data_IF_187073477112
#
_entry.id   IF_187073477112
#
_cell.length_a   1.000
_cell.length_b   1.000
_cell.length_c   1.000
_cell.angle_alpha   90.00
_cell.angle_beta   90.00
_cell.angle_gamma   90.00
#
_symmetry.space_group_name_H-M   'P 1'
#
loop_
_entity.id
_entity.type
_entity.pdbx_description
1 polymer ?
#
# COMPACT_ATOMS: atom_id res chain seq x y z
N UNK A 1 23.12 55.41 21.56
CA UNK A 1 21.93 55.31 21.05
C UNK A 1 21.54 55.19 19.66
N UNK A 2 21.05 54.41 19.42
CA UNK A 2 19.83 53.30 19.95
C UNK A 2 19.54 52.44 18.92
N UNK A 3 18.87 51.49 19.62
CA UNK A 3 18.54 50.25 19.42
C UNK A 3 16.86 50.25 18.17
N UNK A 4 16.64 49.48 17.35
CA UNK A 4 15.96 49.28 16.46
C UNK A 4 15.06 48.09 16.29
N UNK A 5 14.51 47.08 17.72
CA UNK A 5 13.78 46.42 17.04
C UNK A 5 12.33 46.64 16.90
N UNK A 6 12.37 45.91 15.65
CA UNK A 6 10.19 45.66 15.23
C UNK A 6 10.26 44.16 15.10
N UNK A 7 9.13 44.39 15.75
CA UNK A 7 8.19 42.76 15.99
C UNK A 7 7.23 42.54 14.98
N UNK A 8 7.04 41.96 14.05
CA UNK A 8 5.90 41.00 13.60
C UNK A 8 5.61 40.03 12.48
N UNK A 9 5.78 39.14 12.42
CA UNK A 9 5.04 38.49 11.39
C UNK A 9 4.93 37.07 11.12
N UNK A 10 4.14 36.51 12.63
CA UNK A 10 3.72 35.67 12.95
C UNK A 10 3.12 34.79 11.80
N UNK A 11 4.04 33.97 10.78
CA UNK A 11 3.38 32.88 10.04
C UNK A 11 3.85 31.52 10.64
N UNK A 12 2.64 31.01 11.17
CA UNK A 12 2.33 29.44 11.34
C UNK A 12 2.58 28.74 10.27
N UNK A 13 3.40 28.04 9.72
CA UNK A 13 3.64 27.07 9.27
C UNK A 13 3.77 26.37 10.27
N UNK A 14 2.29 25.46 10.10
CA UNK A 14 2.20 24.51 10.26
C UNK A 14 3.11 23.26 9.80
N UNK A 15 4.20 23.08 10.09
CA UNK A 15 5.26 22.05 9.66
C UNK A 15 4.50 20.66 9.70
N UNK A 16 3.74 20.66 8.31
CA UNK A 16 3.35 19.05 8.31
C UNK A 16 4.23 18.26 7.96
N UNK A 17 4.68 17.60 9.37
CA UNK A 17 5.66 16.62 9.19
C UNK A 17 6.59 15.79 8.08
N UNK A 18 6.43 16.33 7.24
CA UNK A 18 7.82 15.78 6.24
C UNK A 18 8.45 14.80 7.27
N UNK A 19 7.70 13.56 6.64
CA UNK A 19 8.06 12.44 7.22
C UNK A 19 9.44 12.20 7.68
N UNK A 20 10.00 12.47 8.93
CA UNK A 20 11.00 11.83 9.38
C UNK A 20 11.19 10.90 8.75
N UNK A 21 12.18 10.11 8.24
CA UNK A 21 12.86 8.93 7.68
C UNK A 21 13.36 8.31 9.06
N UNK A 22 12.44 7.85 9.96
CA UNK A 22 12.74 7.58 10.97
C UNK A 22 13.28 5.81 10.30
N UNK A 23 14.14 5.63 10.84
CA UNK A 23 14.66 4.06 11.23
C UNK A 23 13.69 3.35 11.19
N UNK A 24 12.76 2.77 10.53
CA UNK A 24 11.68 1.61 10.27
C UNK A 24 12.31 0.33 9.89
N UNK A 25 12.75 -0.75 10.39
CA UNK A 25 13.15 -1.50 10.08
C UNK A 25 12.56 -2.15 8.12
N UNK A 26 13.32 -2.75 7.59
CA UNK A 26 12.93 -3.30 6.22
C UNK A 26 11.82 -3.97 6.42
N UNK A 27 10.71 -3.70 5.85
CA UNK A 27 9.73 -4.73 5.22
C UNK A 27 9.74 -6.25 5.51
N UNK A 28 8.55 -7.26 6.22
CA UNK A 28 9.12 -8.54 6.92
C UNK A 28 8.49 -8.86 5.49
N UNK A 29 7.69 -8.49 4.51
CA UNK A 29 7.04 -9.73 3.98
C UNK A 29 6.83 -10.70 3.78
N UNK A 30 6.30 -11.58 4.77
CA UNK A 30 6.17 -12.70 5.22
C UNK A 30 5.70 -13.74 4.15
N UNK A 31 5.91 -15.06 3.92
CA UNK A 31 5.26 -16.32 2.74
C UNK A 31 3.95 -15.54 2.48
N UNK A 32 3.90 -15.56 1.33
CA UNK A 32 2.56 -15.30 0.98
C UNK A 32 2.43 -15.83 -0.74
N UNK A 33 1.26 -15.70 -1.44
CA UNK A 33 0.53 -15.97 -2.72
C UNK A 33 0.37 -14.85 -2.89
N UNK A 34 0.50 -14.70 -4.45
CA UNK A 34 -0.49 -12.87 -5.00
C UNK A 34 -0.91 -13.53 -6.47
N UNK A 35 -2.29 -12.85 -5.85
CA UNK A 35 -3.25 -12.96 -7.03
C UNK A 35 -3.98 -12.03 -7.37
N UNK A 36 -4.25 -12.18 -8.69
CA UNK A 36 -4.21 -10.60 -9.31
C UNK A 36 -5.63 -11.08 -10.64
N UNK A 37 -6.43 -10.16 -10.85
CA UNK A 37 -7.41 -10.48 -11.93
C UNK A 37 -7.14 -8.40 -12.61
N UNK A 38 -6.04 -8.46 -12.59
CA UNK A 38 -5.47 -7.03 -13.61
C UNK A 38 -4.97 -7.95 -14.99
N UNK A 39 -5.20 -6.93 -15.71
CA UNK A 39 -5.08 -7.68 -17.28
C UNK A 39 -3.27 -7.23 -17.49
N UNK A 40 -2.73 -8.58 -17.26
CA UNK A 40 -1.16 -8.80 -17.29
C UNK A 40 -0.45 -9.06 -18.66
N UNK A 41 0.63 -8.66 -18.96
CA UNK A 41 1.04 -9.61 -20.31
C UNK A 41 1.55 -11.01 -19.61
N UNK A 42 1.78 -11.97 -20.86
CA UNK A 42 2.77 -13.25 -20.09
C UNK A 42 3.45 -13.16 -18.81
N UNK A 43 4.54 -12.17 -19.61
CA UNK A 43 5.87 -12.28 -19.09
C UNK A 43 6.06 -11.04 -17.45
N UNK A 44 4.62 -10.99 -17.57
CA UNK A 44 4.14 -10.52 -16.06
C UNK A 44 4.43 -11.18 -14.65
N UNK A 45 4.98 -11.18 -13.76
CA UNK A 45 5.00 -12.02 -12.46
C UNK A 45 4.52 -11.20 -11.61
N UNK A 46 3.45 -11.13 -10.91
CA UNK A 46 2.53 -11.03 -9.88
C UNK A 46 3.57 -11.02 -8.33
N UNK A 47 4.12 -11.62 -8.03
CA UNK A 47 5.11 -11.86 -6.94
C UNK A 47 5.85 -10.48 -7.02
N UNK A 48 6.42 -10.09 -8.07
CA UNK A 48 7.06 -8.73 -8.21
C UNK A 48 6.48 -8.18 -7.92
N UNK A 49 5.69 -7.54 -7.34
CA UNK A 49 4.59 -6.80 -6.41
C UNK A 49 4.59 -6.61 -5.22
N UNK A 50 5.30 -7.64 -5.18
CA UNK A 50 5.55 -8.51 -2.79
C UNK A 50 6.97 -8.36 -2.74
N UNK A 51 7.65 -8.77 -3.84
CA UNK A 51 9.07 -8.91 -3.70
C UNK A 51 9.94 -7.64 -3.34
N UNK A 52 10.86 -7.94 -2.11
CA UNK A 52 11.90 -6.66 -1.51
C UNK A 52 12.92 -6.64 -2.40
N UNK A 53 12.95 -6.95 -4.14
CA UNK A 53 13.75 -6.79 -5.11
C UNK A 53 13.66 -5.35 -5.65
N UNK A 54 14.31 -5.26 -6.48
CA UNK A 54 13.30 -3.68 -7.53
C UNK A 54 12.74 -4.36 -8.32
N UNK A 55 12.17 -5.48 -8.71
CA UNK A 55 11.36 -5.98 -9.97
C UNK A 55 10.04 -5.52 -9.74
N UNK A 56 9.13 -5.53 -10.29
CA UNK A 56 7.79 -4.67 -10.38
C UNK A 56 6.89 -5.46 -11.20
N UNK A 57 5.37 -5.82 -10.96
CA UNK A 57 4.61 -6.24 -11.44
C UNK A 57 3.84 -5.30 -12.38
N UNK A 58 3.76 -5.52 -14.04
CA UNK A 58 3.06 -4.92 -14.78
C UNK A 58 1.77 -5.32 -15.10
N UNK A 59 0.49 -4.52 -14.96
CA UNK A 59 -0.57 -4.82 -15.76
C UNK A 59 -1.09 -3.74 -16.97
N UNK A 60 -0.91 -4.37 -18.16
CA UNK A 60 -1.80 -3.57 -18.84
C UNK A 60 -2.85 -2.47 -19.45
N UNK A 61 -3.81 -3.11 -18.68
CA UNK A 61 -5.16 -2.33 -18.27
C UNK A 61 -5.38 -3.24 -17.12
N UNK A 62 -6.46 -2.30 -16.83
CA UNK A 62 -7.19 -2.69 -15.09
C UNK A 62 -9.15 -2.35 -15.43
N UNK A 63 -10.11 -2.92 -14.65
CA UNK A 63 -11.12 -2.19 -14.98
C UNK A 63 -11.84 -2.02 -13.20
N UNK A 64 -12.41 -0.65 -12.95
CA UNK A 64 -13.17 -1.21 -11.67
C UNK A 64 -13.78 -2.44 -10.97
N UNK A 65 -12.94 -2.73 -9.81
CA UNK A 65 -13.06 -3.80 -9.34
C UNK A 65 -12.05 -4.62 -9.56
N UNK A 66 -11.32 -4.76 -10.22
CA UNK A 66 -9.86 -5.58 -10.60
C UNK A 66 -8.92 -5.22 -8.98
N UNK A 67 -8.27 -6.06 -9.25
CA UNK A 67 -7.54 -6.26 -7.79
C UNK A 67 -5.84 -7.06 -8.07
N UNK A 68 -4.74 -6.77 -7.19
CA UNK A 68 -4.00 -7.46 -6.86
C UNK A 68 -4.28 -7.59 -5.21
N UNK A 69 -4.30 -8.74 -5.25
CA UNK A 69 -4.17 -9.57 -3.66
C UNK A 69 -3.25 -10.07 -3.12
N UNK A 70 -2.67 -9.75 -2.07
CA UNK A 70 -1.31 -10.82 -0.94
C UNK A 70 -2.32 -11.74 -0.50
N UNK A 71 -1.85 -13.28 -0.16
CA UNK A 71 -2.17 -13.92 0.30
C UNK A 71 -1.73 -14.53 1.53
N UNK A 72 -1.40 -14.29 2.54
CA UNK A 72 -0.43 -14.67 3.90
C UNK A 72 -0.70 -16.20 3.90
N UNK A 73 0.33 -16.80 4.17
CA UNK A 73 0.29 -17.91 4.47
C UNK A 73 0.21 -18.68 5.25
N UNK A 74 0.47 -17.46 6.69
CA UNK A 74 -0.14 -17.88 7.89
C UNK A 74 -0.48 -16.16 8.42
N UNK A 75 -2.04 -16.50 9.10
CA UNK A 75 -2.18 -15.40 9.02
C UNK A 75 -1.42 -14.75 10.12
N UNK A 76 -1.52 -13.14 10.31
CA UNK A 76 0.00 -12.11 10.99
C UNK A 76 -0.72 -11.03 11.65
N UNK A 77 0.01 -10.21 12.86
CA UNK A 77 -0.66 -9.29 13.22
C UNK A 77 0.66 -8.19 12.25
N UNK A 78 -0.46 -7.99 11.42
CA UNK A 78 0.64 -6.69 10.31
C UNK A 78 -0.08 -5.24 11.47
N UNK A 79 1.25 -4.16 11.49
CA UNK A 79 1.19 -3.18 11.95
C UNK A 79 1.41 -1.89 11.14
N UNK A 80 1.83 -2.05 9.66
CA UNK A 80 1.99 -1.13 8.72
C UNK A 80 1.58 -2.19 7.91
N UNK A 81 1.46 -1.35 6.62
CA UNK A 81 1.30 -1.20 5.18
C UNK A 81 1.72 -0.17 4.05
N UNK A 82 2.47 -0.40 3.17
CA UNK A 82 3.03 0.86 2.24
C UNK A 82 2.39 -0.06 0.98
N UNK A 83 2.16 0.87 0.00
CA UNK A 83 1.74 0.21 -1.56
C UNK A 83 2.09 1.46 -2.21
N UNK A 84 3.29 1.40 -3.30
CA UNK A 84 3.80 1.97 -3.89
C UNK A 84 3.36 1.57 -5.38
N UNK A 85 2.73 2.23 -6.41
CA UNK A 85 2.33 2.59 -7.94
C UNK A 85 2.98 3.75 -8.77
N UNK A 86 3.17 3.22 -10.05
CA UNK A 86 3.68 3.59 -11.12
C UNK A 86 5.39 4.07 -10.94
N UNK A 87 5.72 4.29 -12.15
CA UNK A 87 7.25 3.90 -12.28
C UNK A 87 7.87 4.96 -11.53
N UNK A 88 9.32 5.09 -11.63
CA UNK A 88 9.81 5.89 -10.48
C UNK A 88 9.93 7.54 -11.70
N UNK A 89 9.58 7.50 -13.17
CA UNK A 89 9.05 8.73 -13.31
C UNK A 89 8.08 9.15 -13.06
N UNK A 90 7.68 10.43 -12.09
CA UNK A 90 6.61 10.62 -11.67
C UNK A 90 5.16 10.69 -12.72
N UNK A 91 4.72 9.87 -12.09
CA UNK A 91 2.64 9.90 -12.67
C UNK A 91 2.96 8.78 -13.43
N UNK A 92 3.69 8.34 -14.03
CA UNK A 92 3.72 7.14 -15.26
C UNK A 92 3.66 5.77 -15.02
N UNK A 93 2.50 5.38 -15.54
CA UNK A 93 1.65 4.14 -15.18
C UNK A 93 1.42 3.95 -13.72
N UNK A 94 0.86 4.97 -13.24
CA UNK A 94 0.63 4.66 -11.64
C UNK A 94 -1.21 4.67 -11.41
N UNK A 95 -1.05 4.18 -10.71
CA UNK A 95 -2.53 3.92 -10.11
C UNK A 95 -3.29 5.09 -9.60
N UNK A 96 -3.76 6.08 -9.90
CA UNK A 96 -4.27 7.14 -9.31
C UNK A 96 -5.20 7.06 -8.26
N UNK A 97 -6.50 6.27 -8.48
CA UNK A 97 -7.88 5.50 -7.56
C UNK A 97 -7.88 4.36 -7.54
N UNK A 98 -6.92 4.42 -6.49
CA UNK A 98 -7.40 2.79 -5.46
C UNK A 98 -7.48 2.93 -4.15
N UNK A 99 -7.37 1.68 -3.68
CA UNK A 99 -7.32 1.54 -2.29
C UNK A 99 -7.06 0.24 -1.79
N UNK A 100 -6.71 0.04 -0.52
CA UNK A 100 -6.00 -0.77 0.38
C UNK A 100 -6.99 -1.06 1.26
N UNK A 101 -6.89 -2.78 1.11
CA UNK A 101 -8.45 -3.14 2.16
C UNK A 101 -7.64 -4.33 2.77
N UNK A 102 -7.88 -5.03 3.73
CA UNK A 102 -7.11 -6.01 4.86
C UNK A 102 -8.21 -7.07 4.99
N UNK A 103 -7.84 -8.18 4.89
CA UNK A 103 -8.68 -9.33 4.95
C UNK A 103 -8.32 -9.82 6.23
N UNK A 104 -9.28 -10.46 6.77
CA UNK A 104 -8.92 -11.56 8.18
C UNK A 104 -9.09 -12.82 8.10
N UNK A 105 -8.10 -13.34 8.76
CA UNK A 105 -8.63 -15.37 8.95
C UNK A 105 -10.03 -15.09 9.49
N UNK A 106 -10.94 -15.71 8.56
CA UNK A 106 -11.97 -16.98 9.35
C UNK A 106 -11.85 -18.04 10.22
N UNK A 107 -12.97 -18.01 11.12
CA UNK A 107 -12.39 -18.98 11.61
C UNK A 107 -12.84 -20.68 11.37
N UNK A 108 -13.35 -20.60 9.97
CA UNK A 108 -13.52 -21.79 9.37
C UNK A 108 -13.25 -21.93 8.28
N UNK A 109 -12.38 -21.32 7.41
CA UNK A 109 -11.51 -21.23 5.67
C UNK A 109 -10.25 -20.62 6.42
N UNK A 110 -8.91 -21.34 6.68
CA UNK A 110 -7.79 -20.66 6.76
C UNK A 110 -6.91 -20.01 5.38
N UNK A 111 -8.35 -20.75 4.41
CA UNK A 111 -7.63 -20.02 2.43
C UNK A 111 -8.32 -18.69 1.90
N UNK A 112 -9.44 -18.37 2.99
CA UNK A 112 -10.00 -17.04 2.06
C UNK A 112 -10.29 -16.43 2.92
N UNK A 113 -10.51 -14.94 2.26
CA UNK A 113 -10.24 -13.82 2.52
C UNK A 113 -11.23 -13.29 2.71
N UNK A 114 -11.84 -13.33 4.16
CA UNK A 114 -13.23 -12.57 4.21
C UNK A 114 -13.25 -11.26 5.15
N UNK A 115 -14.27 -10.76 5.09
CA UNK A 115 -14.18 -9.20 5.92
C UNK A 115 -13.11 -8.46 5.70
N UNK A 116 -13.14 -8.08 4.66
CA UNK A 116 -12.10 -6.90 4.17
C UNK A 116 -12.79 -5.47 4.46
N UNK A 117 -11.88 -4.85 5.45
CA UNK A 117 -12.05 -3.35 5.91
C UNK A 117 -11.28 -2.59 4.67
N UNK A 118 -11.67 -1.58 4.96
CA UNK A 118 -10.56 -0.63 4.21
C UNK A 118 -9.63 -0.04 5.13
N UNK A 119 -8.53 0.33 4.60
CA UNK A 119 -7.52 0.29 5.63
C UNK A 119 -7.33 2.50 5.02
N UNK A 120 -6.91 2.60 3.73
CA UNK A 120 -7.07 3.42 3.23
C UNK A 120 -7.24 4.12 1.41
N UNK A 121 -7.34 4.99 0.96
CA UNK A 121 -7.00 5.29 -0.34
C UNK A 121 -5.66 5.48 -0.77
N UNK A 122 -5.10 5.18 -1.95
CA UNK A 122 -4.13 5.88 -2.62
C UNK A 122 -4.11 7.25 -2.36
N UNK A 123 -2.96 7.89 -2.39
CA UNK A 123 -2.81 9.45 -2.64
C UNK A 123 -1.68 9.89 -3.58
N UNK A 124 -2.01 9.67 -5.16
CA UNK A 124 -1.29 10.06 -5.82
C UNK A 124 -0.35 8.87 -6.07
N UNK A 125 -1.09 7.42 -6.22
CA UNK A 125 -0.80 6.14 -6.13
C UNK A 125 0.20 5.39 -4.81
N UNK A 126 0.17 6.21 -3.87
CA UNK A 126 0.83 5.65 -3.07
C UNK A 126 0.01 5.64 -1.60
N UNK A 127 0.36 4.17 -1.18
CA UNK A 127 -0.05 4.39 0.57
C UNK A 127 0.82 3.66 1.74
N UNK A 128 0.52 4.66 2.59
CA UNK A 128 1.86 4.34 3.62
C UNK A 128 1.03 4.43 5.22
N UNK A 129 0.77 3.38 5.35
CA UNK A 129 -0.29 3.41 7.04
C UNK A 129 0.27 2.69 7.82
N UNK A 130 -0.21 2.93 9.18
CA UNK A 130 -0.25 1.75 10.62
C UNK A 130 -1.60 1.20 10.23
N UNK A 131 -1.37 0.03 10.35
CA UNK A 131 -2.88 -0.75 10.93
C UNK A 131 -3.23 -0.84 12.22
N UNK A 132 -4.48 0.21 13.06
CA UNK A 132 -4.74 0.29 14.05
C UNK A 132 -4.75 -1.31 14.99
N UNK A 133 -4.54 -1.61 15.87
CA UNK A 133 -4.29 -2.51 16.50
C UNK A 133 -5.54 -3.16 17.02
N UNK A 134 -6.74 -4.65 16.50
CA UNK A 134 -7.58 -4.37 17.22
C UNK A 134 -7.82 -5.30 18.11
N UNK A 135 -9.34 -4.42 18.85
CA UNK A 135 -8.98 -5.17 20.37
C UNK A 135 -9.01 -6.62 20.40
N UNK A 136 -9.76 -7.07 19.01
CA UNK A 136 -10.05 -8.34 18.67
C UNK A 136 -9.25 -9.42 18.90
N UNK A 137 -7.78 -8.73 18.60
CA UNK A 137 -6.80 -10.53 17.96
C UNK A 137 -6.83 -10.69 16.93
N UNK A 138 -7.92 -10.09 15.70
CA UNK A 138 -8.11 -10.94 14.45
C UNK A 138 -6.36 -10.47 13.43
N UNK A 139 -6.00 -11.79 12.97
CA UNK A 139 -4.69 -11.24 12.24
C UNK A 139 -5.24 -11.03 11.09
N UNK A 140 -4.59 -10.38 10.21
CA UNK A 140 -5.11 -10.34 8.91
C UNK A 140 -4.04 -11.55 7.97
N UNK A 141 -5.17 -11.81 6.60
CA UNK A 141 -4.79 -12.62 6.36
C UNK A 141 -4.47 -12.34 4.65
N UNK A 142 -4.81 -10.89 4.48
CA UNK A 142 -4.96 -10.51 2.96
C UNK A 142 -4.80 -9.12 2.89
N UNK A 143 -3.58 -8.81 1.70
CA UNK A 143 -3.97 -7.38 1.67
C UNK A 143 -3.78 -6.99 0.05
N UNK A 144 -4.80 -6.02 -0.26
CA UNK A 144 -5.89 -6.13 -0.99
C UNK A 144 -5.65 -4.83 -1.59
N UNK A 145 -5.05 -5.08 -3.30
CA UNK A 145 -4.92 -3.63 -3.67
C UNK A 145 -6.25 -3.40 -4.25
N UNK A 146 -7.36 -2.43 -4.20
CA UNK A 146 -8.66 -2.62 -5.28
C UNK A 146 -8.61 -1.65 -6.24
N UNK A 147 -8.46 -1.32 -7.41
CA UNK A 147 -8.92 -0.65 -8.29
C UNK A 147 -10.49 -0.23 -8.10
N UNK A 148 -10.01 1.36 -8.10
CA UNK A 148 -11.50 1.99 -7.77
C UNK A 148 -11.75 3.35 -9.21
N UNK A 149 -10.93 3.27 -10.04
CA UNK A 149 -11.27 4.34 -11.26
C UNK A 149 -10.51 3.12 -12.47
N UNK A 150 -10.90 3.27 -13.46
CA UNK A 150 -9.96 2.73 -14.74
C UNK A 150 -9.04 3.81 -15.19
N UNK A 151 -7.89 2.98 -14.77
CA UNK A 151 -6.59 4.16 -15.47
C UNK A 151 -6.80 4.03 -17.06
N UNK A 152 -5.97 5.46 -17.60
CA UNK A 152 -5.98 5.84 -18.83
C UNK A 152 -4.78 5.05 -19.31
N UNK A 153 -4.02 4.54 -19.12
CA UNK A 153 -2.85 3.35 -19.20
C UNK A 153 -2.45 2.02 -19.04
N UNK A 154 -1.17 1.70 -18.47
CA UNK A 154 -0.96 0.62 -17.91
C UNK A 154 -0.62 1.07 -16.33
N UNK A 155 -0.52 -0.32 -15.43
CA UNK A 155 -0.27 0.15 -14.36
C UNK A 155 0.96 -0.68 -14.15
N UNK A 156 1.87 0.23 -13.43
CA UNK A 156 2.83 -1.05 -12.87
C UNK A 156 3.20 -0.80 -11.03
N UNK A 157 2.75 -1.81 -10.31
CA UNK A 157 2.81 -1.87 -8.98
C UNK A 157 4.04 -2.39 -8.75
N UNK A 158 5.19 -1.38 -7.52
CA UNK A 158 6.60 -1.57 -7.65
C UNK A 158 6.48 -2.57 -6.55
N UNK A 159 5.55 -2.37 -4.82
CA UNK A 159 6.06 -2.68 -3.78
C UNK A 159 4.27 -2.78 -3.25
N UNK A 160 4.21 -3.35 -2.51
CA UNK A 160 3.00 -4.16 -1.67
C UNK A 160 4.36 -4.55 -0.19
N UNK A 161 4.66 -3.82 0.77
CA UNK A 161 5.01 -4.00 1.44
C UNK A 161 4.09 -3.80 3.19
N UNK A 162 4.49 -4.92 3.71
CA UNK A 162 3.85 -5.27 4.79
C UNK A 162 5.10 -5.57 5.95
N UNK A 163 4.95 -5.50 7.08
CA UNK A 163 5.55 -4.91 8.42
C UNK A 163 4.14 -6.09 9.64
N UNK A 164 5.15 -6.77 10.27
CA UNK A 164 4.48 -7.70 11.34
C UNK A 164 5.11 -7.89 12.70
N UNK A 165 4.62 -7.71 13.68
CA UNK A 165 5.16 -8.48 15.20
C UNK A 165 5.54 -9.58 15.16
#
# INVERSE_FOLDING_TARGET
>A
MGNYSFFEGKFNSLKDKEFEEDDISSPNNPAASIYTSLKATNDSVPMNAYSLNKNFFYAKSAEVGSHLTVVLDSPAEVFRVQVLTGSDLKGENQLKEGQIELGYASTNQINDCDDYILLGLLVNGILNKQVLSNKSGKKVKCVRLLVTATPSSGIIVRHINIWVN
#
